data_IF_969719157015
#
_entry.id   IF_969719157015
#
_cell.length_a   1.000
_cell.length_b   1.000
_cell.length_c   1.000
_cell.angle_alpha   90.00
_cell.angle_beta   90.00
_cell.angle_gamma   90.00
#
_symmetry.space_group_name_H-M   'P 1'
#
loop_
_entity.id
_entity.type
_entity.pdbx_description
1 polymer ?
#
# COMPACT_ATOMS: atom_id res chain seq x y z
N UNK A 1 32.37 -6.79 24.79
CA UNK A 1 30.66 -5.20 24.49
C UNK A 1 29.48 -5.54 25.12
N UNK A 2 29.11 -4.29 25.84
CA UNK A 2 28.02 -4.33 27.06
C UNK A 2 27.44 -5.18 26.38
N UNK A 3 26.82 -5.96 26.98
CA UNK A 3 25.51 -7.74 27.03
C UNK A 3 23.72 -6.77 26.59
N UNK A 4 23.92 -5.20 26.53
CA UNK A 4 22.91 -4.90 26.86
C UNK A 4 22.48 -3.74 25.23
N UNK A 5 23.30 -3.95 24.09
CA UNK A 5 23.03 -3.87 22.87
C UNK A 5 21.88 -4.59 21.95
N UNK A 6 20.98 -3.52 21.77
CA UNK A 6 20.37 -3.78 20.30
C UNK A 6 20.90 -3.96 19.43
N UNK A 7 20.15 -4.50 18.08
CA UNK A 7 20.40 -4.38 16.81
C UNK A 7 20.25 -3.44 16.48
N UNK A 8 21.38 -3.34 14.81
CA UNK A 8 21.26 -2.12 14.25
C UNK A 8 19.56 -2.02 13.51
N UNK A 9 19.18 -0.34 13.79
CA UNK A 9 17.61 0.06 13.78
C UNK A 9 17.00 -0.32 14.04
N UNK A 10 17.49 -1.44 15.70
CA UNK A 10 16.25 -1.66 16.40
C UNK A 10 16.62 -0.60 18.01
N UNK A 11 15.20 0.15 17.99
CA UNK A 11 15.64 1.16 19.74
C UNK A 11 14.41 0.83 20.50
N UNK A 12 14.52 0.63 21.81
CA UNK A 12 13.39 0.96 22.85
C UNK A 12 12.80 2.16 22.85
N UNK A 13 11.42 2.74 22.47
CA UNK A 13 10.43 3.87 22.75
C UNK A 13 10.62 4.17 24.37
N UNK A 14 11.38 5.13 24.98
CA UNK A 14 10.90 5.87 25.69
C UNK A 14 9.81 6.29 26.41
N UNK A 15 9.21 6.93 27.76
CA UNK A 15 8.53 6.35 28.35
C UNK A 15 7.37 7.93 28.02
N UNK A 16 8.27 9.33 27.74
CA UNK A 16 7.31 9.65 26.81
C UNK A 16 6.91 9.90 25.54
N UNK A 17 7.50 8.91 24.69
CA UNK A 17 7.43 8.73 23.32
C UNK A 17 6.42 7.37 23.38
N UNK A 18 6.49 6.57 24.35
CA UNK A 18 5.82 5.39 24.00
C UNK A 18 4.54 5.98 24.59
N UNK A 19 4.39 6.91 25.59
CA UNK A 19 3.01 7.30 25.83
C UNK A 19 2.27 8.12 24.71
N UNK A 20 3.11 8.68 23.82
CA UNK A 20 2.29 9.66 22.64
C UNK A 20 2.24 8.84 21.51
N UNK A 21 2.59 7.44 21.48
CA UNK A 21 2.81 6.46 20.63
C UNK A 21 1.14 5.87 20.96
N UNK A 22 0.74 5.84 22.02
CA UNK A 22 -0.38 4.45 22.67
C UNK A 22 -1.44 5.80 22.74
N UNK A 23 -1.05 6.70 22.99
CA UNK A 23 -2.28 7.67 23.07
C UNK A 23 -3.01 8.53 20.98
N UNK A 24 -2.17 8.13 20.09
CA UNK A 24 -2.40 8.16 18.77
C UNK A 24 -2.62 7.01 18.36
N UNK A 25 -2.41 6.09 18.56
CA UNK A 25 -2.87 4.89 18.72
C UNK A 25 -4.52 4.69 18.90
N UNK A 26 -4.96 4.54 19.85
CA UNK A 26 -5.82 5.04 20.45
C UNK A 26 -7.35 5.99 19.69
N UNK A 27 -6.94 6.85 19.13
CA UNK A 27 -7.48 8.22 18.67
C UNK A 27 -7.80 7.29 17.24
N UNK A 28 -6.98 6.67 16.56
CA UNK A 28 -6.84 6.52 15.26
C UNK A 28 -7.36 5.11 15.52
N UNK A 29 -7.70 4.19 15.80
CA UNK A 29 -8.57 3.20 16.37
C UNK A 29 -10.33 3.78 16.68
N UNK A 30 -10.03 4.42 17.53
CA UNK A 30 -11.36 4.60 18.18
C UNK A 30 -12.10 5.60 16.56
N UNK A 31 -11.19 6.34 16.01
CA UNK A 31 -12.05 6.85 14.58
C UNK A 31 -12.59 5.50 13.65
N UNK A 32 -11.20 4.91 13.35
CA UNK A 32 -12.26 3.60 12.86
C UNK A 32 -13.06 3.03 13.16
N UNK A 33 -13.53 2.60 14.76
CA UNK A 33 -14.42 2.29 14.90
C UNK A 33 -15.65 2.82 14.41
N UNK A 34 -15.65 4.26 14.93
CA UNK A 34 -16.71 5.30 13.99
C UNK A 34 -17.22 4.81 12.47
N UNK A 35 -16.40 4.77 11.96
CA UNK A 35 -16.32 4.27 10.62
C UNK A 35 -16.95 2.50 10.32
N UNK A 36 -17.26 1.76 11.59
CA UNK A 36 -17.47 0.52 11.66
C UNK A 36 -16.57 -0.36 11.52
N UNK A 37 -15.38 0.03 11.89
CA UNK A 37 -13.83 -1.14 11.55
C UNK A 37 -13.96 -1.93 12.82
N UNK A 38 -13.83 -3.00 12.33
CA UNK A 38 -13.72 -3.57 13.99
C UNK A 38 -12.32 -4.39 14.00
N UNK A 39 -11.85 -4.24 15.17
CA UNK A 39 -10.31 -4.80 15.72
C UNK A 39 -10.34 -6.03 15.53
N UNK A 40 -8.75 -6.75 15.04
CA UNK A 40 -8.63 -7.56 15.08
C UNK A 40 -7.05 -7.46 15.00
N UNK A 41 -6.27 -8.88 15.76
CA UNK A 41 -5.02 -9.01 16.23
C UNK A 41 -4.79 -9.97 15.95
N UNK A 42 -3.98 -9.77 14.42
CA UNK A 42 -2.97 -11.62 14.07
C UNK A 42 -2.02 -11.30 15.14
N UNK A 43 -1.43 -13.02 14.71
CA UNK A 43 -0.04 -13.18 15.70
C UNK A 43 0.98 -12.66 14.82
N UNK A 44 2.06 -12.45 15.32
CA UNK A 44 3.58 -11.56 15.04
C UNK A 44 4.24 -13.08 14.54
N UNK A 45 3.81 -14.43 14.30
CA UNK A 45 4.19 -15.68 14.23
C UNK A 45 3.50 -16.38 13.09
N UNK A 46 4.01 -16.75 12.13
CA UNK A 46 2.94 -17.85 11.88
C UNK A 46 4.11 -18.78 10.20
N UNK A 47 3.42 -19.63 9.73
CA UNK A 47 4.35 -20.62 8.95
C UNK A 47 4.31 -19.60 7.66
N UNK A 48 5.68 -19.72 7.46
CA UNK A 48 5.93 -19.01 6.57
C UNK A 48 4.89 -19.14 5.33
N UNK A 49 4.44 -20.36 4.43
CA UNK A 49 4.06 -20.16 3.21
C UNK A 49 2.45 -19.83 3.43
N UNK A 50 1.91 -19.79 4.98
CA UNK A 50 1.05 -18.97 5.16
C UNK A 50 1.08 -17.75 5.11
N UNK A 51 2.21 -17.00 5.67
CA UNK A 51 2.08 -15.58 5.72
C UNK A 51 3.01 -14.72 4.43
N UNK A 52 3.11 -16.04 3.46
CA UNK A 52 3.75 -14.95 2.35
C UNK A 52 2.40 -15.62 1.10
N UNK A 53 1.58 -16.45 1.56
CA UNK A 53 0.15 -16.28 0.48
C UNK A 53 -0.36 -15.47 0.39
N UNK A 54 0.03 -14.73 -1.72
CA UNK A 54 -0.77 -14.01 -2.45
C UNK A 54 0.23 -12.84 -1.79
N UNK A 55 1.59 -12.71 -0.96
CA UNK A 55 2.79 -11.85 -1.23
C UNK A 55 3.40 -11.51 -2.42
N UNK A 56 4.10 -10.75 -2.72
CA UNK A 56 4.87 -10.65 -3.83
C UNK A 56 6.61 -10.67 -2.83
N UNK A 57 7.49 -11.27 -4.36
CA UNK A 57 8.73 -11.33 -3.67
C UNK A 57 9.71 -10.43 -2.90
N UNK A 58 9.25 -9.37 -2.79
CA UNK A 58 9.25 -8.40 -1.87
C UNK A 58 9.43 -8.64 -0.40
N UNK A 59 8.08 -8.87 -0.01
CA UNK A 59 7.62 -9.63 1.30
C UNK A 59 8.54 -10.55 1.45
N UNK A 60 9.10 -11.72 1.12
CA UNK A 60 9.87 -12.77 1.15
C UNK A 60 11.15 -12.51 1.43
N UNK A 61 11.61 -11.38 1.01
CA UNK A 61 12.96 -10.81 1.23
C UNK A 61 12.87 -9.75 2.55
N UNK A 62 12.32 -9.12 2.92
CA UNK A 62 11.96 -8.30 4.37
C UNK A 62 11.25 -8.94 5.11
N UNK A 63 10.81 -10.51 5.16
CA UNK A 63 10.66 -11.22 6.14
C UNK A 63 11.33 -12.09 6.83
N UNK A 64 11.38 -11.76 8.25
CA UNK A 64 12.12 -12.55 9.27
C UNK A 64 11.98 -14.08 9.40
N UNK A 65 13.09 -15.22 8.85
CA UNK A 65 12.51 -16.78 9.04
C UNK A 65 13.23 -17.44 9.92
N UNK A 66 12.52 -18.24 10.58
CA UNK A 66 12.91 -18.62 11.87
C UNK A 66 12.62 -20.15 12.03
N UNK A 67 13.17 -21.32 12.39
CA UNK A 67 12.78 -22.77 12.75
C UNK A 67 11.67 -22.76 13.88
N UNK A 68 10.69 -23.22 14.04
CA UNK A 68 9.85 -23.95 15.39
C UNK A 68 10.39 -24.93 15.73
N UNK A 69 10.56 -24.56 16.71
CA UNK A 69 11.46 -26.05 17.33
C UNK A 69 10.20 -27.04 17.97
N UNK A 70 9.40 -27.00 18.02
CA UNK A 70 8.10 -28.14 17.94
C UNK A 70 7.80 -28.80 16.94
N UNK A 71 7.69 -28.10 16.08
CA UNK A 71 7.32 -28.69 14.34
C UNK A 71 8.58 -28.90 13.53
N UNK A 72 9.69 -28.41 13.59
CA UNK A 72 10.89 -28.04 13.09
C UNK A 72 10.29 -27.22 11.11
N UNK A 73 9.37 -27.16 11.66
CA UNK A 73 8.81 -26.01 9.97
C UNK A 73 9.27 -24.96 10.44
N UNK A 74 9.54 -23.85 9.23
CA UNK A 74 9.84 -22.54 9.14
C UNK A 74 8.84 -21.74 9.12
N UNK A 75 8.44 -20.84 10.14
CA UNK A 75 8.18 -19.84 10.62
C UNK A 75 8.51 -18.35 10.08
N UNK A 76 7.42 -17.46 9.75
CA UNK A 76 7.80 -15.85 9.49
C UNK A 76 7.38 -14.88 10.77
N UNK A 77 7.91 -14.10 11.04
CA UNK A 77 7.72 -12.27 12.11
C UNK A 77 7.22 -11.76 10.53
N UNK A 78 6.04 -11.63 10.89
CA UNK A 78 5.41 -10.66 9.97
C UNK A 78 6.37 -9.52 9.27
N UNK A 79 6.10 -9.11 8.41
CA UNK A 79 6.70 -7.53 8.01
C UNK A 79 5.48 -7.12 7.12
N UNK A 80 4.21 -7.35 7.40
CA UNK A 80 2.97 -6.25 7.27
C UNK A 80 2.08 -7.54 7.67
N UNK A 81 0.67 -6.80 8.14
CA UNK A 81 -0.38 -7.51 8.75
C UNK A 81 -1.54 -7.86 7.28
N UNK A 82 -1.40 -6.76 6.43
CA UNK A 82 -2.70 -7.20 5.15
C UNK A 82 -2.86 -8.33 5.17
N UNK A 83 -1.93 -9.40 4.35
CA UNK A 83 -2.17 -10.78 4.40
C UNK A 83 -2.79 -11.53 5.38
N UNK A 84 -2.43 -11.02 6.33
CA UNK A 84 -2.52 -12.00 7.71
C UNK A 84 -4.35 -11.66 7.75
N UNK A 85 -4.74 -10.31 7.83
CA UNK A 85 -6.19 -9.50 7.88
C UNK A 85 -6.77 -10.28 6.69
N UNK A 86 -6.58 -10.03 5.61
CA UNK A 86 -6.94 -11.02 4.24
C UNK A 86 -7.55 -12.34 4.71
N UNK A 87 -6.34 -13.10 5.68
CA UNK A 87 -6.53 -14.86 5.87
C UNK A 87 -7.83 -15.12 6.71
N UNK A 88 -7.82 -13.83 7.58
CA UNK A 88 -8.69 -13.29 8.87
C UNK A 88 -10.37 -13.63 8.04
N UNK A 89 -10.44 -12.45 6.91
CA UNK A 89 -11.17 -12.26 6.54
C UNK A 89 -12.19 -13.82 5.87
N UNK A 90 -11.37 -14.38 4.53
CA UNK A 90 -11.40 -15.46 3.98
C UNK A 90 -11.81 -16.99 4.80
N UNK A 91 -10.63 -16.67 5.49
CA UNK A 91 -11.15 -18.25 6.04
C UNK A 91 -11.27 -18.35 7.98
N UNK A 92 -11.72 -17.30 8.63
CA UNK A 92 -12.51 -17.44 10.05
C UNK A 92 -13.83 -16.49 10.30
N UNK A 93 -13.34 -15.48 9.29
CA UNK A 93 -14.88 -14.50 9.00
C UNK A 93 -16.21 -15.23 8.23
N UNK A 94 -15.36 -15.09 6.89
CA UNK A 94 -15.98 -15.64 5.87
C UNK A 94 -17.54 -15.37 5.86
N UNK A 95 -17.36 -13.93 6.03
CA UNK A 95 -18.82 -13.17 5.46
C UNK A 95 -19.05 -12.93 4.38
N UNK A 96 -20.69 -13.32 3.74
CA UNK A 96 -21.00 -12.61 2.56
C UNK A 96 -21.23 -11.85 2.40
N UNK A 97 -20.98 -10.48 3.64
CA UNK A 97 -21.25 -8.86 3.82
C UNK A 97 -20.58 -8.53 3.58
N UNK A 98 -20.42 -6.64 3.29
CA UNK A 98 -19.07 -6.19 3.30
C UNK A 98 -18.53 -6.37 4.82
N UNK A 99 -16.92 -6.60 4.86
CA UNK A 99 -16.99 -6.72 6.01
C UNK A 99 -15.25 -5.29 6.39
N UNK A 100 -15.50 -4.88 7.40
CA UNK A 100 -14.53 -3.63 7.53
C UNK A 100 -14.30 -3.80 8.54
N UNK A 101 -12.28 -4.65 8.29
CA UNK A 101 -11.23 -4.62 9.61
C UNK A 101 -10.06 -3.62 9.96
N UNK A 102 -9.71 -3.65 11.28
CA UNK A 102 -8.74 -2.61 11.24
C UNK A 102 -7.66 -3.45 12.25
N UNK A 103 -6.43 -2.90 12.14
CA UNK A 103 -5.81 -3.64 13.18
C UNK A 103 -4.47 -2.52 13.47
N UNK A 104 -3.45 -2.87 14.55
CA UNK A 104 -2.60 -1.91 14.80
C UNK A 104 -1.76 -3.04 15.90
N UNK A 105 -0.80 -2.87 15.43
CA UNK A 105 1.07 -3.44 15.96
C UNK A 105 2.31 -3.30 15.48
N UNK A 106 3.39 -4.07 16.18
CA UNK A 106 5.01 -3.56 15.68
C UNK A 106 4.47 -5.21 14.31
N UNK A 107 5.14 -4.63 13.57
CA UNK A 107 5.84 -5.53 12.24
C UNK A 107 7.66 -4.89 11.93
N UNK A 108 8.26 -6.65 11.78
CA UNK A 108 9.49 -6.57 11.72
C UNK A 108 10.42 -6.63 10.22
N UNK A 109 11.11 -5.86 9.84
CA UNK A 109 11.86 -5.80 8.61
C UNK A 109 12.87 -6.42 8.59
N UNK A 110 13.76 -6.76 7.83
CA UNK A 110 15.14 -7.89 7.97
C UNK A 110 15.77 -6.36 7.59
N UNK A 111 15.49 -5.58 6.93
CA UNK A 111 16.26 -4.53 6.48
C UNK A 111 15.57 -2.71 6.54
N UNK A 112 16.16 -1.80 7.10
CA UNK A 112 15.46 -0.54 7.49
C UNK A 112 14.57 -0.25 5.76
N UNK A 113 13.68 0.27 5.89
CA UNK A 113 13.11 1.25 4.69
C UNK A 113 13.37 2.73 4.62
N UNK A 114 14.88 3.07 4.54
CA UNK A 114 15.46 4.40 4.47
C UNK A 114 16.27 4.33 5.31
N UNK A 115 17.43 5.47 5.45
CA UNK A 115 18.62 5.77 6.58
C UNK A 115 18.16 5.88 7.18
N UNK A 116 17.31 6.63 8.06
CA UNK A 116 16.81 6.21 10.18
C UNK A 116 15.44 6.04 10.29
N UNK A 117 15.15 5.08 9.44
CA UNK A 117 13.93 3.91 9.67
C UNK A 117 14.12 2.74 10.34
N UNK A 118 13.28 2.78 11.37
CA UNK A 118 13.43 1.68 11.97
C UNK A 118 12.91 0.21 11.54
N UNK A 119 13.82 -1.05 11.71
CA UNK A 119 13.58 -2.21 11.14
C UNK A 119 11.83 -2.76 11.90
N UNK A 120 11.57 -2.01 13.56
CA UNK A 120 10.04 -2.40 14.23
C UNK A 120 9.42 -1.13 14.31
N UNK A 121 8.40 -1.06 13.02
CA UNK A 121 7.52 0.19 12.81
C UNK A 121 6.57 -0.18 13.50
N UNK A 122 5.72 0.74 14.33
CA UNK A 122 4.32 0.49 14.60
C UNK A 122 3.34 0.89 13.19
N UNK A 123 2.85 -0.65 12.60
CA UNK A 123 2.06 -0.38 12.07
C UNK A 123 0.24 0.02 12.29
N UNK A 124 -0.05 0.42 11.73
CA UNK A 124 -1.67 0.81 11.85
C UNK A 124 -2.44 0.48 10.73
N UNK A 125 -3.58 0.33 10.44
CA UNK A 125 -4.24 0.04 9.22
C UNK A 125 -5.97 0.10 9.07
N UNK A 126 -6.41 -0.37 7.95
CA UNK A 126 -7.84 -0.49 7.53
C UNK A 126 -8.37 -1.03 6.46
N UNK A 127 -9.10 -1.94 6.31
CA UNK A 127 -9.25 -2.32 4.69
C UNK A 127 -10.78 -2.93 4.97
N UNK A 128 -11.43 -2.84 3.94
CA UNK A 128 -12.61 -3.34 3.43
C UNK A 128 -12.54 -4.43 2.50
N UNK A 129 -13.44 -5.70 2.88
CA UNK A 129 -13.75 -6.41 1.77
C UNK A 129 -15.14 -6.93 1.66
N UNK A 130 -15.35 -7.67 0.03
CA UNK A 130 -16.55 -7.66 -0.12
C UNK A 130 -16.85 -6.49 -1.15
N UNK A 131 -16.56 -5.66 -1.30
CA UNK A 131 -16.93 -4.55 -1.86
C UNK A 131 -16.04 -4.21 -2.76
N UNK A 132 -16.67 -4.17 -4.80
CA UNK A 132 -16.10 -3.76 -5.51
C UNK A 132 -16.49 -2.14 -6.01
N UNK A 133 -17.02 -1.31 -5.41
CA UNK A 133 -17.53 -0.24 -5.76
C UNK A 133 -16.08 0.68 -5.22
N UNK A 134 -16.21 1.72 -5.74
CA UNK A 134 -15.95 3.54 -5.58
C UNK A 134 -15.53 3.87 -4.57
N UNK A 135 -17.33 3.22 -3.92
CA UNK A 135 -17.22 4.18 -2.54
C UNK A 135 -16.27 3.96 -0.92
N UNK A 136 -16.15 2.13 -1.61
CA UNK A 136 -14.69 1.48 -1.22
C UNK A 136 -13.49 2.19 -0.89
N UNK A 137 -13.19 2.54 -2.20
CA UNK A 137 -11.66 3.18 -2.68
C UNK A 137 -12.02 4.62 -1.99
N UNK A 138 -12.87 5.35 -1.89
CA UNK A 138 -13.01 6.76 -1.63
C UNK A 138 -12.94 6.68 0.29
N UNK A 139 -14.17 5.70 0.66
CA UNK A 139 -13.57 5.24 2.55
C UNK A 139 -12.62 5.27 2.85
N UNK A 140 -11.73 4.28 2.35
CA UNK A 140 -10.07 3.74 2.80
C UNK A 140 -9.18 5.41 2.37
N UNK A 141 -9.43 5.94 1.64
CA UNK A 141 -8.82 7.22 1.06
C UNK A 141 -9.21 8.79 2.24
N UNK A 142 -10.60 8.63 2.57
CA UNK A 142 -10.70 9.66 3.74
C UNK A 142 -10.34 9.28 5.03
N UNK A 143 -10.34 7.82 5.27
CA UNK A 143 -9.78 7.10 6.73
C UNK A 143 -8.72 7.38 6.89
N UNK A 144 -7.42 7.34 5.47
CA UNK A 144 -6.43 7.48 5.96
C UNK A 144 -5.88 8.97 6.16
N UNK A 145 -6.79 10.13 5.40
CA UNK A 145 -6.35 11.44 5.29
C UNK A 145 -6.49 12.12 6.97
N UNK A 146 -8.23 11.55 7.25
CA UNK A 146 -8.28 11.84 8.75
C UNK A 146 -7.28 11.01 9.67
N UNK A 147 -6.77 9.82 9.01
CA UNK A 147 -5.63 9.47 10.38
C UNK A 147 -4.21 10.14 10.56
N UNK A 148 -4.34 11.21 9.34
CA UNK A 148 -2.97 11.81 9.09
C UNK A 148 -3.29 13.17 10.03
N UNK A 149 -4.60 13.39 9.98
CA UNK A 149 -5.30 14.92 10.55
C UNK A 149 -4.65 14.86 12.15
N UNK A 150 -5.32 13.71 12.25
CA UNK A 150 -5.24 13.23 13.90
C UNK A 150 -3.94 13.31 14.33
N UNK A 151 -3.06 12.91 13.49
CA UNK A 151 -1.69 12.67 13.71
C UNK A 151 -0.56 14.26 13.95
N UNK A 152 -1.49 15.39 13.40
CA UNK A 152 -0.77 16.65 12.99
C UNK A 152 -0.79 16.98 11.99
N UNK A 153 -1.15 16.09 11.13
CA UNK A 153 -0.43 16.33 9.54
C UNK A 153 -1.30 17.40 8.91
N UNK A 154 -1.12 18.69 8.98
CA UNK A 154 -2.71 19.47 8.26
C UNK A 154 -2.23 20.35 6.95
N UNK A 155 -1.00 19.39 6.60
CA UNK A 155 -1.34 19.75 5.07
C UNK A 155 -0.72 18.18 4.32
N UNK A 156 -1.34 17.73 3.37
CA UNK A 156 -1.23 16.06 3.19
C UNK A 156 -0.76 16.11 1.80
N UNK A 157 -0.85 16.27 0.68
CA UNK A 157 -0.64 15.31 -0.79
C UNK A 157 -1.03 13.95 -0.67
N UNK A 158 -2.52 14.03 -1.39
CA UNK A 158 -2.50 12.44 -1.68
C UNK A 158 -2.42 12.07 -3.29
N UNK A 159 -1.23 11.39 -3.84
CA UNK A 159 -1.13 11.09 -5.42
C UNK A 159 -2.09 9.78 -5.56
N UNK A 160 -2.59 10.12 -6.55
CA UNK A 160 -3.83 8.77 -6.51
C UNK A 160 -3.19 8.05 -8.02
N UNK A 161 -3.53 6.48 -8.22
CA UNK A 161 -2.99 5.63 -9.58
C UNK A 161 -3.91 4.53 -9.40
N UNK A 162 -4.16 4.44 -10.87
CA UNK A 162 -5.05 3.37 -11.03
C UNK A 162 -3.89 2.14 -11.92
N UNK A 163 -4.24 1.32 -11.22
CA UNK A 163 -3.36 -0.01 -11.65
C UNK A 163 -4.23 -0.66 -13.18
N UNK A 164 -5.23 -0.45 -13.30
CA UNK A 164 -6.19 -0.65 -14.72
C UNK A 164 -5.41 0.34 -15.75
N UNK A 165 -5.08 1.03 -15.50
CA UNK A 165 -4.44 2.03 -16.88
C UNK A 165 -3.03 1.40 -17.24
N UNK A 166 -2.00 0.95 -16.62
CA UNK A 166 -1.29 0.39 -17.23
C UNK A 166 -1.82 -1.53 -17.41
N UNK A 167 -2.09 -1.63 -17.16
CA UNK A 167 -3.15 -3.31 -17.44
C UNK A 167 -3.64 -3.03 -18.83
N UNK A 168 -4.54 -2.16 -19.08
CA UNK A 168 -4.95 -1.79 -20.49
C UNK A 168 -3.79 -1.15 -21.61
N UNK A 169 -3.16 -0.84 -21.35
CA UNK A 169 -2.19 -0.40 -22.64
C UNK A 169 -1.04 -2.08 -22.25
N UNK A 170 -0.67 -2.69 -21.41
CA UNK A 170 -0.06 -3.84 -21.86
C UNK A 170 -1.10 -5.21 -22.26
N UNK A 171 -2.51 -5.12 -22.07
CA UNK A 171 -3.50 -5.91 -22.68
C UNK A 171 -3.53 -5.76 -24.43
N UNK A 172 -3.00 -4.68 -24.90
CA UNK A 172 -3.29 -4.31 -26.00
C UNK A 172 -1.87 -4.58 -27.17
N UNK A 173 -0.95 -5.28 -26.82
CA UNK A 173 0.18 -5.40 -26.59
C UNK A 173 0.84 -7.00 -26.31
N UNK A 174 1.50 -7.77 -27.15
CA UNK A 174 2.10 -9.28 -27.01
C UNK A 174 3.40 -8.91 -26.16
N UNK A 175 4.21 -7.84 -26.59
CA UNK A 175 5.48 -7.89 -25.97
C UNK A 175 5.27 -7.65 -24.62
N UNK A 176 4.81 -6.10 -24.71
CA UNK A 176 4.54 -5.84 -23.20
C UNK A 176 3.59 -6.80 -22.17
N UNK A 177 3.02 -7.74 -22.37
CA UNK A 177 2.73 -8.63 -21.78
C UNK A 177 4.05 -9.46 -21.44
N UNK A 178 4.66 -9.98 -21.80
CA UNK A 178 5.71 -10.31 -22.03
C UNK A 178 6.82 -9.77 -20.71
N UNK A 179 6.90 -8.52 -20.77
CA UNK A 179 7.61 -7.66 -19.96
C UNK A 179 6.90 -6.72 -18.63
N UNK A 180 5.89 -7.09 -18.21
CA UNK A 180 5.07 -6.89 -17.30
C UNK A 180 5.68 -6.20 -16.12
N UNK A 181 6.16 -7.60 -15.35
CA UNK A 181 6.74 -7.26 -13.91
C UNK A 181 8.43 -6.14 -14.36
N UNK A 182 8.94 -6.26 -15.32
CA UNK A 182 9.56 -5.21 -15.41
C UNK A 182 9.25 -3.74 -16.06
N UNK A 183 7.98 -3.68 -16.79
CA UNK A 183 7.59 -2.51 -16.80
C UNK A 183 6.60 -1.41 -15.41
N UNK A 184 6.52 -2.40 -14.64
CA UNK A 184 5.67 -2.15 -13.17
C UNK A 184 7.58 -1.38 -12.42
N UNK A 185 8.52 -1.91 -12.00
CA UNK A 185 9.47 -2.12 -11.81
C UNK A 185 10.08 -0.61 -12.33
N UNK A 186 9.97 -0.63 -13.45
CA UNK A 186 10.97 0.74 -14.30
C UNK A 186 10.00 1.96 -14.21
N UNK A 187 8.49 2.00 -14.43
CA UNK A 187 7.57 2.85 -14.07
C UNK A 187 7.74 3.19 -12.61
N UNK A 188 7.81 2.45 -11.50
CA UNK A 188 7.88 2.65 -10.40
C UNK A 188 9.07 3.63 -9.96
N UNK A 189 10.34 2.82 -10.40
CA UNK A 189 11.55 4.01 -10.17
C UNK A 189 11.56 4.80 -11.33
N UNK A 190 10.48 5.26 -12.19
CA UNK A 190 10.31 6.22 -13.82
C UNK A 190 11.80 6.69 -14.32
N UNK A 191 12.26 4.99 -14.26
CA UNK A 191 13.41 5.14 -15.04
C UNK A 191 12.51 4.96 -16.69
N UNK A 192 12.95 6.59 -16.88
CA UNK A 192 12.84 6.99 -18.21
C UNK A 192 13.71 6.62 -19.55
N UNK A 193 14.89 6.14 -19.42
CA UNK A 193 16.17 5.60 -20.39
C UNK A 193 15.34 4.51 -20.22
N UNK A 194 15.53 3.88 -19.00
CA UNK A 194 15.07 1.95 -19.37
C UNK A 194 14.12 1.38 -19.93
N UNK A 195 12.74 2.23 -19.67
CA UNK A 195 11.30 2.54 -20.31
C UNK A 195 11.76 2.99 -21.58
N UNK A 196 12.47 3.60 -22.39
CA UNK A 196 12.75 3.47 -24.11
C UNK A 196 13.00 2.68 -24.88
N UNK A 197 13.99 1.96 -23.71
CA UNK A 197 14.50 0.90 -24.46
C UNK A 197 13.76 -1.06 -24.49
N UNK A 198 13.28 -0.87 -23.07
CA UNK A 198 12.52 -1.77 -23.30
C UNK A 198 11.22 -1.72 -24.29
N UNK A 199 10.86 -0.45 -23.97
CA UNK A 199 9.68 -0.35 -25.08
C UNK A 199 9.84 -0.24 -26.62
N UNK A 200 11.17 -0.33 -26.96
CA UNK A 200 11.77 0.19 -28.92
C UNK A 200 10.97 -1.26 -29.55
N UNK A 201 10.74 -2.62 -28.66
CA UNK A 201 9.97 -3.26 -29.80
C UNK A 201 8.51 -3.41 -29.94
N UNK A 202 7.48 -2.68 -29.29
CA UNK A 202 6.34 -2.58 -29.03
C UNK A 202 5.56 -1.29 -30.01
N UNK A 203 4.08 -1.82 -29.99
CA UNK A 203 3.63 -0.72 -30.67
C UNK A 203 3.41 0.48 -30.47
N UNK A 204 3.22 1.02 -31.35
CA UNK A 204 3.49 2.53 -31.46
C UNK A 204 2.60 3.44 -30.21
N UNK A 205 1.50 3.31 -30.27
CA UNK A 205 0.93 3.36 -29.51
C UNK A 205 1.04 2.90 -27.82
N UNK A 206 0.88 1.52 -27.62
CA UNK A 206 1.27 1.48 -26.33
C UNK A 206 3.13 1.97 -25.75
N UNK A 207 3.82 2.12 -26.71
CA UNK A 207 4.90 2.55 -26.44
C UNK A 207 4.90 3.97 -26.21
N UNK A 208 3.56 4.99 -26.99
CA UNK A 208 3.85 6.23 -26.84
C UNK A 208 3.14 6.61 -25.32
N UNK A 209 1.85 5.88 -25.00
CA UNK A 209 1.33 5.69 -23.36
C UNK A 209 2.41 5.44 -22.51
N UNK A 210 3.42 4.36 -22.63
CA UNK A 210 4.44 3.71 -21.65
C UNK A 210 5.31 4.90 -21.26
N UNK A 211 5.74 5.59 -22.24
CA UNK A 211 7.04 6.77 -21.86
C UNK A 211 5.80 7.98 -21.47
N UNK A 212 4.44 7.79 -21.49
CA UNK A 212 3.96 9.13 -21.17
C UNK A 212 3.77 9.27 -19.55
N UNK A 213 3.50 7.70 -19.24
CA UNK A 213 3.27 7.71 -17.70
C UNK A 213 3.93 8.26 -16.52
N UNK A 214 5.62 7.83 -16.41
CA UNK A 214 6.12 9.19 -15.64
C UNK A 214 5.89 10.06 -16.06
N UNK A 215 5.36 11.02 -16.81
CA UNK A 215 5.05 12.71 -17.14
C UNK A 215 3.78 12.74 -16.18
N UNK A 216 2.71 11.66 -16.22
CA UNK A 216 1.61 12.07 -15.84
C UNK A 216 1.25 11.94 -14.43
N UNK A 217 1.15 13.72 -14.16
CA UNK A 217 0.92 14.27 -12.91
C UNK A 217 0.37 15.27 -12.99
N UNK A 218 -0.56 15.82 -12.05
CA UNK A 218 -1.62 16.57 -12.12
C UNK A 218 -3.02 16.54 -11.49
N UNK A 219 -3.61 17.85 -10.88
CA UNK A 219 -4.89 17.87 -10.29
C UNK A 219 -5.52 17.50 -11.13
N UNK A 220 -6.67 16.97 -10.70
CA UNK A 220 -7.82 15.86 -11.56
C UNK A 220 -8.73 17.16 -12.05
N UNK A 221 -9.10 18.45 -11.24
CA UNK A 221 -9.75 20.05 -11.10
C UNK A 221 -9.35 20.58 -12.43
N UNK A 222 -7.71 20.30 -13.01
CA UNK A 222 -7.30 21.11 -14.02
C UNK A 222 -6.94 20.15 -14.87
N UNK A 223 -6.56 19.11 -14.99
CA UNK A 223 -6.25 17.89 -16.04
C UNK A 223 -6.96 17.31 -16.83
N UNK A 224 -7.80 17.31 -16.17
CA UNK A 224 -9.38 16.65 -16.96
C UNK A 224 -10.83 17.71 -17.08
N UNK A 225 -10.90 17.88 -18.62
CA UNK A 225 -12.14 18.86 -18.98
C UNK A 225 -13.31 18.12 -18.44
N UNK A 226 -13.67 18.87 -17.42
CA UNK A 226 -14.65 18.68 -16.82
C UNK A 226 -16.26 18.76 -18.04
N UNK A 227 -17.21 18.01 -17.86
CA UNK A 227 -17.95 18.45 -18.63
C UNK A 227 -19.20 19.47 -18.86
N UNK A 228 -18.55 20.42 -17.57
CA UNK A 228 -19.01 21.93 -17.73
C UNK A 228 -17.99 23.07 -18.86
N UNK A 229 -16.79 22.56 -19.10
CA UNK A 229 -15.72 23.14 -19.66
C UNK A 229 -16.17 22.72 -21.34
N UNK A 230 -16.40 21.68 -21.59
CA UNK A 230 -17.18 21.29 -22.80
C UNK A 230 -18.11 22.27 -23.08
N UNK A 231 -18.88 22.54 -22.18
CA UNK A 231 -20.11 23.12 -22.72
C UNK A 231 -20.02 24.93 -23.09
N UNK A 232 -19.01 25.74 -22.01
CA UNK A 232 -18.42 26.68 -22.44
C UNK A 232 -17.66 26.80 -23.63
N UNK A 233 -16.99 25.79 -24.54
CA UNK A 233 -16.33 25.84 -25.31
C UNK A 233 -17.43 25.57 -26.83
N UNK A 234 -18.51 25.61 -26.60
CA UNK A 234 -19.89 25.49 -27.34
C UNK A 234 -20.66 26.47 -27.72
N UNK A 235 -20.61 27.83 -26.96
CA UNK A 235 -21.40 29.24 -26.57
C UNK A 235 -20.75 29.67 -27.87
N UNK A 236 -21.24 29.97 -29.04
CA UNK A 236 -20.73 30.77 -29.72
C UNK A 236 -20.47 32.36 -29.03
N UNK A 237 -19.00 32.76 -29.48
CA UNK A 237 -18.88 34.58 -28.93
C UNK A 237 -20.02 35.12 -30.30
N UNK A 238 -20.75 36.06 -29.09
CA UNK A 238 -21.96 36.59 -28.94
C UNK A 238 -20.75 38.22 -29.58
N UNK A 239 -21.01 38.57 -30.63
CA UNK A 239 -20.62 39.73 -31.73
C UNK A 239 -21.10 40.83 -30.69
#
# INVERSE_FOLDING_TARGET
MPNWLLPENIADVLPSEARKIEELRRVILDNFHLYGYELVMPPMLEYLDSLLAGAGHDMDLRTFKLVDQLSGRTLGLRADMTTQVARIDAHLLNRASVTRLCYSGSVLHTRPNGLHATREPLQIGAEIYGHAGLEADAEVQELALASLALAGFTQVRLDLCHVGVLRAIIENDANAQKDESALYTLLRAKDVPALQEITAAYGDESRRALLALPSLYGCLLYTSPSPRDRQKSRMPSSA
#
